data_IF_792641565730
#
_entry.id   IF_792641565730
#
_cell.length_a   1.000
_cell.length_b   1.000
_cell.length_c   1.000
_cell.angle_alpha   90.00
_cell.angle_beta   90.00
_cell.angle_gamma   90.00
#
_symmetry.space_group_name_H-M   'P 1'
#
loop_
_entity.id
_entity.type
_entity.pdbx_description
1 polymer ?
#
# COMPACT_ATOMS: atom_id res chain seq x y z
N UNK A 1 -17.50 13.49 -11.24
CA UNK A 1 -17.66 11.82 -10.89
C UNK A 1 -17.06 10.63 -11.32
N UNK A 2 -15.68 10.80 -11.24
CA UNK A 2 -14.90 9.47 -11.15
C UNK A 2 -13.30 9.08 -10.45
N UNK A 3 -13.06 9.86 -9.03
CA UNK A 3 -12.14 9.81 -9.12
C UNK A 3 -11.59 8.86 -7.59
N UNK A 4 -13.02 8.48 -6.78
CA UNK A 4 -12.88 7.70 -5.78
C UNK A 4 -13.01 6.08 -6.19
N UNK A 5 -13.16 5.78 -6.94
CA UNK A 5 -13.27 4.42 -7.57
C UNK A 5 -11.83 3.75 -7.97
N UNK A 6 -11.25 5.14 -8.87
CA UNK A 6 -10.01 4.34 -9.41
C UNK A 6 -8.95 4.40 -8.16
N UNK A 7 -8.73 5.54 -7.11
CA UNK A 7 -7.86 5.29 -6.02
C UNK A 7 -8.34 3.67 -4.58
N UNK A 8 -9.72 3.45 -4.98
CA UNK A 8 -10.11 2.27 -4.00
C UNK A 8 -9.77 1.16 -4.70
N UNK A 9 -9.58 1.22 -6.83
CA UNK A 9 -9.11 0.43 -7.37
C UNK A 9 -7.14 0.16 -6.98
N UNK A 10 -6.76 1.06 -7.48
CA UNK A 10 -5.32 1.24 -6.96
C UNK A 10 -4.95 0.82 -5.36
N UNK A 11 -5.24 0.92 -5.23
CA UNK A 11 -5.26 0.68 -3.17
C UNK A 11 -5.49 -0.81 -3.02
N UNK A 12 -6.53 -1.11 -3.51
CA UNK A 12 -6.80 -2.68 -3.72
C UNK A 12 -5.75 -3.69 -4.54
N UNK A 13 -5.67 -3.23 -5.83
CA UNK A 13 -4.72 -4.01 -6.39
C UNK A 13 -3.06 -4.23 -5.69
N UNK A 14 -2.37 -2.96 -5.30
CA UNK A 14 -1.74 -2.63 -4.14
C UNK A 14 -1.69 -3.91 -3.05
N UNK A 15 -3.06 -3.77 -2.71
CA UNK A 15 -2.85 -5.05 -1.21
C UNK A 15 -2.48 -6.53 -1.64
N UNK A 16 -3.68 -6.60 -2.71
CA UNK A 16 -3.90 -7.99 -3.29
C UNK A 16 -2.08 -8.16 -3.76
N UNK A 17 -1.42 -7.49 -4.44
CA UNK A 17 -0.04 -7.75 -4.80
C UNK A 17 1.14 -8.00 -3.74
N UNK A 18 0.44 -7.34 -2.86
CA UNK A 18 1.11 -7.19 -1.32
C UNK A 18 1.08 -8.70 -0.58
N UNK A 19 0.44 -9.43 -0.98
CA UNK A 19 -0.26 -10.16 -0.14
C UNK A 19 0.21 -11.52 -0.70
N UNK A 20 0.33 -11.51 -2.17
CA UNK A 20 0.66 -12.17 -2.88
C UNK A 20 2.24 -12.35 -3.25
N UNK A 21 2.98 -11.47 -2.29
CA UNK A 21 4.30 -11.62 -1.99
C UNK A 21 4.75 -11.18 -0.38
N UNK A 22 5.10 -9.76 -0.61
CA UNK A 22 5.39 -9.08 0.88
C UNK A 22 5.39 -9.78 1.65
N UNK A 23 3.85 -9.77 2.16
CA UNK A 23 3.41 -9.77 3.06
C UNK A 23 3.12 -11.34 4.33
N UNK A 24 3.15 -12.48 2.88
CA UNK A 24 3.60 -13.57 3.26
C UNK A 24 4.80 -14.11 4.35
N UNK A 25 6.06 -13.30 3.84
CA UNK A 25 7.07 -13.14 5.00
C UNK A 25 6.50 -13.27 6.40
N UNK A 26 7.07 -13.89 6.77
CA UNK A 26 6.77 -13.66 8.27
C UNK A 26 7.04 -12.65 9.03
N UNK A 27 8.41 -12.25 8.96
CA UNK A 27 9.00 -10.98 9.72
C UNK A 27 9.65 -9.82 8.84
N UNK A 28 8.43 -9.82 7.88
CA UNK A 28 8.34 -8.67 6.90
C UNK A 28 8.94 -7.09 7.17
N UNK A 29 8.36 -7.21 8.54
CA UNK A 29 8.57 -5.66 8.87
C UNK A 29 9.93 -5.37 9.81
N UNK A 30 10.69 -6.56 10.05
CA UNK A 30 12.29 -6.28 10.49
C UNK A 30 13.46 -6.19 9.15
N UNK A 31 12.73 -6.15 8.06
CA UNK A 31 13.45 -6.01 6.87
C UNK A 31 13.53 -4.55 6.34
N UNK A 32 14.53 -3.93 6.45
CA UNK A 32 14.73 -2.64 5.95
C UNK A 32 13.95 -2.57 4.55
N UNK A 33 14.67 -3.26 3.40
CA UNK A 33 14.38 -3.81 2.54
C UNK A 33 13.04 -4.08 2.01
N UNK A 34 12.70 -4.76 2.34
CA UNK A 34 11.46 -5.51 2.95
C UNK A 34 10.40 -4.03 2.86
N UNK A 35 10.01 -3.29 3.98
CA UNK A 35 9.60 -2.27 4.41
C UNK A 35 9.80 -1.14 3.18
N UNK A 36 10.88 -0.81 2.89
CA UNK A 36 11.18 0.17 1.90
C UNK A 36 9.97 -0.06 0.59
N UNK A 37 10.63 -1.44 0.23
CA UNK A 37 10.26 -2.04 -1.52
C UNK A 37 8.18 -1.77 -1.30
N UNK A 38 7.92 -2.37 -0.31
CA UNK A 38 6.44 -2.21 0.02
C UNK A 38 5.99 -0.46 0.25
N UNK A 39 6.41 0.02 0.61
CA UNK A 39 6.19 1.78 0.51
C UNK A 39 6.15 2.51 -0.85
N UNK A 40 7.76 1.85 -1.63
CA UNK A 40 7.69 2.18 -3.09
C UNK A 40 6.65 1.26 -3.76
N UNK A 41 5.99 0.68 -3.35
CA UNK A 41 4.96 -0.30 -4.28
C UNK A 41 3.59 0.55 -4.43
N UNK A 42 3.25 0.89 -3.04
CA UNK A 42 2.13 1.84 -2.57
C UNK A 42 2.46 3.37 -3.40
N UNK A 43 3.49 4.42 -3.19
CA UNK A 43 3.45 5.32 -4.07
C UNK A 43 3.78 5.62 -5.63
N UNK A 44 4.15 4.14 -6.04
CA UNK A 44 4.15 4.11 -7.32
C UNK A 44 2.83 3.73 -7.80
N UNK A 45 1.74 3.21 -7.10
CA UNK A 45 0.47 3.24 -7.31
C UNK A 45 -0.07 4.46 -7.41
N UNK A 46 -0.12 4.75 -6.36
CA UNK A 46 -0.71 6.11 -6.20
C UNK A 46 -0.78 7.00 -7.05
N UNK A 47 1.10 7.14 -7.55
CA UNK A 47 1.48 8.11 -8.82
C UNK A 47 0.51 8.17 -9.83
N UNK A 48 0.06 6.74 -10.74
CA UNK A 48 -1.48 7.07 -11.34
C UNK A 48 -2.64 7.50 -11.22
N UNK A 49 -2.74 8.21 -10.22
CA UNK A 49 -3.98 8.48 -9.90
C UNK A 49 -4.12 10.18 -10.46
N UNK A 50 -5.11 10.12 -10.88
CA UNK A 50 -5.57 11.51 -11.55
C UNK A 50 -4.66 12.77 -11.18
N UNK A 51 -3.59 13.87 -11.38
CA UNK A 51 -2.76 14.79 -10.87
C UNK A 51 -3.96 16.28 -10.96
N UNK A 52 -4.92 15.97 -11.15
CA UNK A 52 -5.96 17.01 -11.10
C UNK A 52 -6.57 16.83 -9.53
N UNK A 53 -6.54 16.06 -8.75
CA UNK A 53 -7.44 15.62 -7.75
C UNK A 53 -6.50 14.98 -6.77
N UNK A 54 -5.28 14.55 -7.33
CA UNK A 54 -4.10 14.34 -6.12
C UNK A 54 -2.75 15.13 -6.45
N UNK A 55 -2.24 16.21 -5.79
CA UNK A 55 -0.48 16.38 -5.74
C UNK A 55 0.09 15.60 -5.18
N UNK A 56 1.28 15.83 -5.40
CA UNK A 56 2.19 14.58 -5.29
C UNK A 56 2.63 14.61 -3.61
N UNK A 57 2.02 16.23 -2.82
CA UNK A 57 2.48 15.97 -1.34
C UNK A 57 1.40 15.32 -1.10
N UNK A 58 -0.32 15.15 -1.63
CA UNK A 58 -1.20 14.21 -1.64
C UNK A 58 -0.89 13.04 -1.46
N UNK A 59 -0.03 11.99 -2.55
CA UNK A 59 0.33 11.26 -2.80
C UNK A 59 1.22 10.63 -1.70
N UNK A 60 1.97 11.11 -1.49
CA UNK A 60 3.10 11.17 -0.41
C UNK A 60 2.60 10.74 1.07
N UNK A 61 1.31 11.78 1.34
CA UNK A 61 0.68 11.60 2.63
C UNK A 61 0.29 10.73 2.83
N UNK A 62 -0.80 10.14 1.36
CA UNK A 62 -1.47 8.69 1.81
C UNK A 62 -1.00 7.81 1.40
N UNK A 63 -0.07 7.41 0.74
CA UNK A 63 1.55 6.88 0.85
C UNK A 63 1.57 6.15 2.40
N UNK A 64 1.76 7.04 3.20
CA UNK A 64 1.81 6.69 4.94
C UNK A 64 1.11 6.27 5.14
N UNK A 65 -0.04 6.86 5.06
CA UNK A 65 -1.54 6.31 5.49
C UNK A 65 -1.46 4.86 5.40
N UNK A 66 -1.58 4.22 3.84
CA UNK A 66 -1.60 2.90 3.58
C UNK A 66 -0.60 2.27 4.29
N UNK A 67 0.55 2.90 4.31
CA UNK A 67 1.66 1.93 4.49
C UNK A 67 1.45 1.63 6.10
N UNK A 68 0.85 2.71 6.73
CA UNK A 68 0.63 2.51 8.40
C UNK A 68 -0.60 1.54 8.67
N UNK A 69 -1.69 1.81 7.79
CA UNK A 69 -2.74 0.68 7.91
C UNK A 69 -1.95 -0.73 7.63
N UNK A 70 -1.59 -0.92 6.55
CA UNK A 70 -0.67 -2.26 5.92
C UNK A 70 0.04 -2.90 7.74
N UNK A 71 1.23 -1.99 8.01
CA UNK A 71 1.89 -2.53 9.24
C UNK A 71 1.12 -2.97 10.55
N UNK A 72 -0.44 -2.13 10.64
CA UNK A 72 -0.43 -2.30 11.90
C UNK A 72 -1.51 -3.35 11.34
N UNK A 73 -2.32 -4.03 10.41
CA UNK A 73 -3.22 -5.07 10.34
C UNK A 73 -2.74 -6.54 9.59
N UNK A 74 -1.23 -6.11 9.02
CA UNK A 74 -0.29 -7.29 8.62
C UNK A 74 0.67 -7.82 9.35
N UNK A 75 0.29 -8.46 10.17
CA UNK A 75 1.10 -9.55 11.21
C UNK A 75 2.90 -10.09 9.89
N UNK A 76 2.37 -10.66 9.11
CA UNK A 76 3.55 -10.85 8.07
C UNK A 76 2.77 -12.46 8.13
N UNK A 77 3.29 -13.71 7.21
CA UNK A 77 3.49 -14.77 6.98
C UNK A 77 1.79 -14.95 6.76
N UNK A 78 1.37 -13.88 6.11
CA UNK A 78 -0.21 -14.07 5.50
C UNK A 78 -1.29 -13.99 6.15
N UNK A 79 -0.80 -12.96 7.53
CA UNK A 79 -1.76 -13.32 8.31
C UNK A 79 -2.55 -11.87 8.64
N UNK A 80 -3.44 -11.53 8.77
CA UNK A 80 -4.65 -10.29 8.72
C UNK A 80 -5.43 -10.10 9.62
N UNK A 81 -5.62 -9.14 10.09
CA UNK A 81 -6.83 -8.73 11.15
C UNK A 81 -8.67 -8.95 9.85
N UNK A 82 -8.64 -9.28 9.08
CA UNK A 82 -9.45 -9.29 7.78
C UNK A 82 -9.37 -10.63 7.19
N UNK A 83 -9.08 -11.83 8.05
CA UNK A 83 -8.92 -13.20 8.07
C UNK A 83 -10.74 -14.15 8.12
#
# INVERSE_FOLDING_TARGET
MSNIKEVKKAAKQTIDELKAEKLKIERWRESRQITAAIKGMIYNRLLWLPQEAYTEEEVSQKTISVYQHIYSNYSGGGVSVYA
#
